data_IF_019696831740
#
_entry.id   IF_019696831740
#
_cell.length_a   1.000
_cell.length_b   1.000
_cell.length_c   1.000
_cell.angle_alpha   90.00
_cell.angle_beta   90.00
_cell.angle_gamma   90.00
#
_symmetry.space_group_name_H-M   'P 1'
#
loop_
_entity.id
_entity.type
_entity.pdbx_description
1 polymer ?
#
# COMPACT_ATOMS: atom_id res chain seq x y z
N UNK A 1 -17.17 67.78 -1.58
CA UNK A 1 -17.70 66.10 -1.78
C UNK A 1 -16.52 65.55 -1.73
N UNK A 2 -14.87 65.82 -2.13
CA UNK A 2 -14.13 64.53 -2.39
C UNK A 2 -13.80 64.04 -1.23
N UNK A 3 -13.90 63.90 0.08
CA UNK A 3 -13.72 63.07 1.50
C UNK A 3 -14.44 61.92 1.55
N UNK A 4 -15.82 62.24 0.81
CA UNK A 4 -16.81 60.72 0.74
C UNK A 4 -16.63 59.85 -0.42
N UNK A 5 -16.23 60.70 -1.87
CA UNK A 5 -15.66 59.84 -2.70
C UNK A 5 -14.48 59.11 -2.01
N UNK A 6 -13.69 59.55 -1.77
CA UNK A 6 -12.02 59.12 -1.27
C UNK A 6 -12.74 57.81 0.14
N UNK A 7 -13.53 58.01 0.90
CA UNK A 7 -13.91 57.24 1.97
C UNK A 7 -14.82 55.91 0.67
N UNK A 8 -15.38 56.11 0.07
CA UNK A 8 -16.09 55.12 -0.46
C UNK A 8 -15.16 53.92 -1.50
N UNK A 9 -13.99 54.85 -2.24
CA UNK A 9 -12.88 54.08 -3.07
C UNK A 9 -11.93 53.03 -2.19
N UNK A 10 -11.72 53.80 -0.60
CA UNK A 10 -10.79 53.16 0.26
C UNK A 10 -11.78 51.73 1.01
N UNK A 11 -13.39 52.33 1.44
CA UNK A 11 -13.91 50.62 1.86
C UNK A 11 -13.94 49.93 0.23
N UNK A 12 -13.97 50.23 -0.89
CA UNK A 12 -14.30 49.19 -2.43
C UNK A 12 -12.77 48.58 -2.24
N UNK A 13 -11.41 49.17 -2.33
CA UNK A 13 -10.54 48.39 -1.88
C UNK A 13 -9.96 47.75 -1.00
N UNK A 14 -10.82 48.08 -0.06
CA UNK A 14 -11.04 46.96 1.32
C UNK A 14 -11.69 45.54 0.83
N UNK A 15 -13.04 46.06 0.45
CA UNK A 15 -13.73 44.93 0.47
C UNK A 15 -13.05 43.94 -0.74
N UNK A 16 -12.50 44.20 -2.11
CA UNK A 16 -11.51 43.65 -2.96
C UNK A 16 -10.17 42.98 -2.01
N UNK A 17 -9.69 43.56 -1.48
CA UNK A 17 -8.50 43.09 -0.68
C UNK A 17 -9.52 41.78 0.29
N UNK A 18 -10.54 41.83 0.85
CA UNK A 18 -10.81 40.46 2.11
C UNK A 18 -11.42 39.56 1.03
N UNK A 19 -11.87 39.65 -0.45
CA UNK A 19 -12.43 38.68 -1.48
C UNK A 19 -11.44 38.07 -1.77
N UNK A 20 -10.12 39.06 -2.47
CA UNK A 20 -8.97 38.53 -2.55
C UNK A 20 -8.05 37.48 -2.18
N UNK A 21 -8.06 37.36 -0.63
CA UNK A 21 -7.45 36.84 0.36
C UNK A 21 -8.68 35.26 0.44
N UNK A 22 -10.19 35.65 0.68
CA UNK A 22 -10.67 34.16 0.76
C UNK A 22 -10.85 33.69 -0.76
N UNK A 23 -10.37 34.30 -1.49
CA UNK A 23 -10.80 33.27 -3.08
C UNK A 23 -8.64 32.84 -2.55
N UNK A 24 -7.57 33.28 -2.25
CA UNK A 24 -6.77 32.26 -2.38
C UNK A 24 -6.54 31.29 -1.64
N UNK A 25 -7.39 31.24 -0.07
CA UNK A 25 -7.60 30.60 0.88
C UNK A 25 -8.12 29.27 0.51
N UNK A 26 -9.48 29.32 0.10
CA UNK A 26 -10.44 28.42 -1.17
C UNK A 26 -9.46 27.58 -1.99
N UNK A 27 -8.77 28.46 -2.70
CA UNK A 27 -7.82 27.68 -3.86
C UNK A 27 -6.81 26.51 -3.70
N UNK A 28 -6.33 27.41 -2.08
CA UNK A 28 -5.47 26.57 -1.70
C UNK A 28 -5.39 25.40 -0.93
N UNK A 29 -6.78 25.69 0.00
CA UNK A 29 -7.49 24.10 0.06
C UNK A 29 -7.37 23.54 -0.84
N UNK A 30 -8.42 23.67 -1.97
CA UNK A 30 -9.08 22.81 -3.25
C UNK A 30 -7.29 22.09 -3.70
N UNK A 31 -6.73 22.96 -4.10
CA UNK A 31 -5.41 22.35 -4.60
C UNK A 31 -4.73 21.54 -3.97
N UNK A 32 -4.64 21.65 -2.36
CA UNK A 32 -4.31 20.97 -1.62
C UNK A 32 -4.84 19.37 -1.78
N UNK A 33 -6.26 19.35 -1.38
CA UNK A 33 -7.45 18.40 -1.21
C UNK A 33 -6.94 17.79 -2.71
N UNK A 34 -6.77 18.20 -3.91
CA UNK A 34 -6.80 17.29 -5.10
C UNK A 34 -5.09 16.96 -5.30
N UNK A 35 -4.25 17.61 -4.23
CA UNK A 35 -2.88 16.63 -4.44
C UNK A 35 -3.24 15.80 -3.82
N UNK A 36 -3.71 15.76 -2.72
CA UNK A 36 -3.67 14.40 -1.04
C UNK A 36 -4.64 13.12 -2.37
N UNK A 37 -5.92 13.62 -3.07
CA UNK A 37 -6.45 12.89 -3.44
C UNK A 37 -5.84 12.15 -4.95
N UNK A 38 -4.76 12.39 -5.56
CA UNK A 38 -3.90 12.25 -6.38
C UNK A 38 -2.71 11.26 -5.81
N UNK A 39 -2.18 11.63 -4.60
CA UNK A 39 -1.36 10.56 -3.94
C UNK A 39 -2.07 9.53 -3.60
N UNK A 40 -3.32 9.58 -3.23
CA UNK A 40 -3.94 8.22 -3.13
C UNK A 40 -4.24 7.17 -4.04
N UNK A 41 -4.55 7.86 -5.09
CA UNK A 41 -5.04 7.00 -6.74
C UNK A 41 -3.56 6.69 -6.80
N UNK A 42 -2.44 7.31 -6.94
CA UNK A 42 -1.34 6.90 -7.27
C UNK A 42 -0.74 5.89 -6.20
N UNK A 43 -0.77 5.68 -4.98
CA UNK A 43 -0.52 4.66 -4.27
C UNK A 43 -1.63 3.55 -3.91
N UNK A 44 -3.00 3.58 -4.13
CA UNK A 44 -3.71 2.60 -4.40
C UNK A 44 -3.48 2.18 -6.28
N UNK A 45 -3.41 2.58 -7.37
CA UNK A 45 -2.37 1.85 -8.20
C UNK A 45 -1.60 1.01 -8.34
N UNK A 46 0.16 1.78 -7.42
CA UNK A 46 0.72 0.93 -6.69
C UNK A 46 0.49 -0.49 -6.36
N UNK A 47 -0.47 -0.46 -5.16
CA UNK A 47 -1.27 -1.41 -4.23
C UNK A 47 -1.85 -2.37 -4.91
N UNK A 48 -2.76 -2.12 -5.89
CA UNK A 48 -3.55 -2.61 -6.76
C UNK A 48 -2.61 -3.07 -8.32
N UNK A 49 -1.68 -2.33 -8.81
CA UNK A 49 -0.66 -2.86 -10.05
C UNK A 49 0.49 -3.89 -9.49
N UNK A 50 0.07 -4.68 -8.36
CA UNK A 50 0.77 -5.89 -8.16
C UNK A 50 -0.49 -6.86 -8.81
N UNK A 51 0.28 -7.58 -9.41
CA UNK A 51 -0.85 -8.39 -10.41
C UNK A 51 -0.69 -9.36 -8.95
N UNK A 52 -2.32 -10.12 -8.92
CA UNK A 52 -2.18 -10.72 -7.60
C UNK A 52 -1.76 -12.40 -7.60
N UNK A 53 -1.62 -12.50 -8.91
CA UNK A 53 -0.49 -13.86 -9.53
C UNK A 53 0.94 -13.70 -9.33
N UNK A 54 1.42 -12.56 -9.14
CA UNK A 54 3.02 -12.14 -9.17
C UNK A 54 3.02 -12.00 -7.30
N UNK A 55 2.29 -11.34 -6.74
CA UNK A 55 2.45 -11.91 -5.23
C UNK A 55 2.49 -13.32 -4.48
N UNK A 56 1.14 -13.61 -5.20
CA UNK A 56 1.32 -15.18 -5.40
C UNK A 56 2.64 -16.27 -5.31
N UNK A 57 3.07 -15.72 -6.75
CA UNK A 57 4.52 -16.28 -7.06
C UNK A 57 5.64 -15.98 -6.04
N UNK A 58 6.06 -14.39 -5.37
CA UNK A 58 6.68 -14.59 -4.53
C UNK A 58 6.30 -14.92 -3.33
N UNK A 59 5.18 -15.19 -2.35
CA UNK A 59 5.02 -15.95 -1.55
C UNK A 59 5.61 -17.26 -1.70
N UNK A 60 5.45 -17.82 -2.30
CA UNK A 60 5.55 -18.98 -2.90
C UNK A 60 6.89 -19.75 -3.28
N UNK A 61 7.84 -18.40 -4.05
CA UNK A 61 9.15 -18.52 -3.80
C UNK A 61 10.09 -18.13 -2.44
N UNK A 62 9.30 -17.62 -1.65
CA UNK A 62 9.53 -17.12 -0.16
C UNK A 62 9.97 -18.42 0.62
N UNK A 63 8.48 -19.23 0.37
CA UNK A 63 8.19 -20.54 1.47
C UNK A 63 9.26 -21.25 0.56
N UNK A 64 9.74 -21.57 -0.61
CA UNK A 64 10.94 -22.48 -0.76
C UNK A 64 11.82 -22.56 -1.19
N UNK A 65 12.17 -21.12 -0.25
CA UNK A 65 13.22 -20.71 0.39
C UNK A 65 13.57 -20.97 1.70
N UNK A 66 12.61 -20.92 2.34
CA UNK A 66 12.58 -21.27 3.73
C UNK A 66 12.53 -22.49 4.12
N UNK A 67 11.85 -23.78 3.17
CA UNK A 67 11.72 -25.22 3.11
C UNK A 67 12.75 -25.58 2.65
N UNK A 68 13.76 -26.20 3.31
CA UNK A 68 15.14 -27.06 2.62
C UNK A 68 14.14 -28.21 1.56
N UNK A 69 14.52 -28.86 0.79
CA UNK A 69 13.90 -29.78 -0.13
C UNK A 69 14.11 -31.38 0.74
N UNK A 70 13.11 -31.97 0.90
CA UNK A 70 12.83 -32.96 1.53
C UNK A 70 13.99 -34.05 0.46
N UNK A 71 14.68 -34.37 1.75
CA UNK A 71 15.86 -35.74 1.18
C UNK A 71 15.92 -36.98 2.14
N UNK A 72 15.48 -38.22 1.93
CA UNK A 72 15.29 -38.65 2.70
C UNK A 72 17.01 -39.63 3.07
N UNK A 73 17.13 -40.09 3.93
CA UNK A 73 18.32 -40.41 4.45
C UNK A 73 18.21 -41.30 6.12
N UNK A 74 18.02 -42.57 5.85
CA UNK A 74 17.45 -43.59 7.00
C UNK A 74 18.53 -43.48 8.00
N UNK A 75 19.85 -43.46 7.75
CA UNK A 75 21.09 -43.64 8.39
C UNK A 75 21.46 -42.71 9.25
N UNK A 76 21.10 -41.33 8.18
CA UNK A 76 21.29 -39.88 9.28
C UNK A 76 19.92 -39.56 9.60
N UNK A 77 19.10 -40.08 9.95
CA UNK A 77 17.73 -39.89 10.55
C UNK A 77 17.00 -38.55 9.96
N UNK A 78 17.26 -38.38 8.89
CA UNK A 78 16.32 -37.62 7.42
C UNK A 78 15.51 -38.51 7.12
N UNK A 79 13.97 -38.37 8.14
CA UNK A 79 12.46 -39.24 7.66
C UNK A 79 11.93 -38.04 7.39
N UNK A 80 11.03 -38.26 6.81
CA UNK A 80 9.83 -37.26 6.40
C UNK A 80 9.06 -37.07 8.00
N UNK A 81 8.86 -37.76 8.65
CA UNK A 81 8.05 -37.26 10.02
C UNK A 81 8.85 -35.91 10.68
N UNK A 82 10.41 -36.19 10.79
CA UNK A 82 11.36 -35.44 10.99
C UNK A 82 11.46 -34.05 10.48
N UNK A 83 11.47 -34.13 9.28
CA UNK A 83 11.62 -32.81 8.42
C UNK A 83 10.63 -32.04 8.43
N UNK A 84 8.88 -32.65 8.63
CA UNK A 84 7.78 -32.36 8.52
C UNK A 84 7.73 -31.42 9.75
N UNK A 85 7.78 -32.18 10.51
CA UNK A 85 7.98 -31.96 12.25
C UNK A 85 8.76 -30.33 12.40
N UNK A 86 9.98 -30.26 11.40
CA UNK A 86 10.60 -29.25 11.46
C UNK A 86 9.82 -27.61 10.93
N UNK A 87 9.00 -27.86 9.76
CA UNK A 87 8.57 -27.30 8.99
C UNK A 87 6.83 -26.88 9.13
N UNK A 88 6.22 -27.62 10.14
CA UNK A 88 5.19 -28.17 10.25
C UNK A 88 4.31 -26.66 10.76
N UNK A 89 5.15 -25.74 11.59
CA UNK A 89 4.71 -24.11 11.86
C UNK A 89 4.15 -23.20 10.45
N UNK A 90 5.20 -23.67 9.64
CA UNK A 90 5.14 -23.01 8.39
C UNK A 90 4.10 -23.44 7.20
N UNK A 91 3.32 -24.54 7.36
CA UNK A 91 2.72 -25.48 6.90
C UNK A 91 1.22 -24.92 7.33
N UNK A 92 1.22 -25.14 8.50
CA UNK A 92 0.21 -24.60 9.06
C UNK A 92 -0.78 -23.09 9.23
N UNK A 93 0.56 -21.88 9.26
CA UNK A 93 0.72 -21.14 8.90
C UNK A 93 0.55 -20.09 8.12
N UNK A 94 1.94 -20.40 7.34
CA UNK A 94 1.88 -19.47 6.08
C UNK A 94 1.45 -20.11 4.62
N UNK A 95 1.10 -21.41 4.80
CA UNK A 95 0.63 -22.45 3.20
C UNK A 95 -1.28 -22.20 3.62
N UNK A 96 -1.84 -21.60 4.34
CA UNK A 96 -2.87 -21.34 4.95
C UNK A 96 -3.58 -20.93 3.29
N UNK A 97 -3.09 -20.10 2.24
CA UNK A 97 -3.55 -19.54 1.63
C UNK A 97 -3.18 -20.37 0.18
N UNK A 98 -2.38 -21.45 0.53
CA UNK A 98 -2.20 -22.62 -0.78
C UNK A 98 -2.66 -23.85 -0.87
N UNK A 99 -3.41 -23.94 -2.23
CA UNK A 99 -3.85 -25.61 -2.49
C UNK A 99 -2.94 -26.16 -1.99
N UNK A 100 -3.67 -27.51 -1.75
CA UNK A 100 -2.95 -29.03 -1.60
C UNK A 100 -1.96 -29.08 -2.61
N UNK A 101 -2.09 -28.44 -3.82
CA UNK A 101 -1.38 -29.12 -5.03
C UNK A 101 0.10 -27.87 -4.64
N UNK A 102 0.01 -26.78 -4.26
CA UNK A 102 0.94 -26.05 -4.07
C UNK A 102 2.02 -26.33 -2.76
N UNK A 103 0.74 -27.20 -1.69
CA UNK A 103 1.68 -27.64 -0.71
C UNK A 103 2.94 -28.38 -0.89
N UNK A 104 1.59 -29.37 -1.73
CA UNK A 104 2.96 -30.82 -2.14
C UNK A 104 4.26 -30.50 -3.12
N UNK A 105 3.98 -29.14 -3.79
CA UNK A 105 5.37 -28.67 -4.73
C UNK A 105 6.08 -28.02 -3.36
N UNK A 106 5.99 -27.83 -2.23
CA UNK A 106 7.13 -27.77 -1.28
C UNK A 106 8.19 -28.90 -1.05
N UNK A 107 7.51 -30.03 -1.03
CA UNK A 107 8.46 -31.16 -0.30
C UNK A 107 9.18 -31.10 -1.61
#
# INVERSE_FOLDING_TARGET
MDKLTEILALMQDQMERQESMLMLMQKQQKDTSESFLRALEMMEARMNGANPAAVKYSIFDSLCRRIDKFNFDAENGRTFDIWFKRFKDVFDNDCTELSEQEKTRLL
#
